data_IF_193863787823
#
_entry.id   IF_193863787823
#
_cell.length_a   1.000
_cell.length_b   1.000
_cell.length_c   1.000
_cell.angle_alpha   90.00
_cell.angle_beta   90.00
_cell.angle_gamma   90.00
#
_symmetry.space_group_name_H-M   'P 1'
#
loop_
_entity.id
_entity.type
_entity.pdbx_description
1 polymer ?
#
# COMPACT_ATOMS: atom_id res chain seq x y z
N UNK A 1 2.40 6.67 -23.74
CA UNK A 1 3.34 8.39 -23.47
C UNK A 1 4.56 7.84 -24.13
N UNK A 2 5.66 7.46 -22.95
CA UNK A 2 7.14 6.93 -23.50
C UNK A 2 7.30 7.05 -24.69
N UNK A 3 6.68 5.63 -25.28
CA UNK A 3 7.12 5.46 -26.83
C UNK A 3 7.15 6.95 -27.56
N UNK A 4 5.66 6.97 -27.23
CA UNK A 4 5.48 8.54 -28.04
C UNK A 4 6.86 9.68 -28.00
N UNK A 5 7.05 9.78 -26.96
CA UNK A 5 8.20 11.10 -25.96
C UNK A 5 9.51 10.59 -26.91
N UNK A 6 9.62 9.21 -26.68
CA UNK A 6 11.04 8.31 -27.46
C UNK A 6 11.23 9.22 -28.87
N UNK A 7 9.70 8.94 -29.87
CA UNK A 7 9.99 9.03 -31.01
C UNK A 7 10.37 10.72 -31.66
N UNK A 8 9.17 11.49 -30.48
CA UNK A 8 9.39 12.90 -30.86
C UNK A 8 11.06 13.52 -30.41
N UNK A 9 11.79 12.67 -29.34
CA UNK A 9 12.78 12.66 -28.59
C UNK A 9 13.92 12.67 -29.64
N UNK A 10 13.90 11.15 -31.16
CA UNK A 10 14.67 10.89 -31.50
C UNK A 10 14.08 12.07 -33.14
N UNK A 11 13.14 12.69 -33.41
CA UNK A 11 12.91 13.48 -34.09
C UNK A 11 13.37 15.02 -34.00
N UNK A 12 14.03 15.33 -32.81
CA UNK A 12 14.56 16.37 -32.25
C UNK A 12 13.86 17.26 -31.73
N UNK A 13 12.76 16.73 -30.86
CA UNK A 13 11.56 17.49 -30.26
C UNK A 13 12.19 16.88 -28.52
N UNK A 14 12.96 17.74 -27.99
CA UNK A 14 13.60 17.81 -26.70
C UNK A 14 12.31 18.57 -25.41
N UNK A 15 11.38 19.25 -25.74
CA UNK A 15 10.11 19.61 -24.86
C UNK A 15 8.80 18.47 -24.68
N UNK A 16 8.73 18.61 -23.14
CA UNK A 16 7.02 17.84 -23.50
C UNK A 16 6.35 18.66 -24.70
N UNK A 17 5.57 17.49 -25.47
CA UNK A 17 4.52 18.11 -26.35
C UNK A 17 3.44 17.43 -26.79
N UNK A 18 2.94 16.11 -26.39
CA UNK A 18 1.78 15.16 -26.00
C UNK A 18 0.82 16.02 -25.37
N UNK A 19 0.90 16.46 -24.22
CA UNK A 19 0.17 17.36 -23.49
C UNK A 19 -0.81 18.73 -24.64
N UNK A 20 -0.03 18.89 -25.59
CA UNK A 20 -0.74 20.14 -26.36
C UNK A 20 -1.25 19.15 -27.35
N UNK A 21 -1.17 18.23 -27.69
CA UNK A 21 -2.02 17.47 -29.04
C UNK A 21 -3.75 17.32 -28.09
N UNK A 22 -4.00 17.01 -27.09
CA UNK A 22 -5.10 16.77 -26.42
C UNK A 22 -6.40 17.55 -26.93
N UNK A 23 -6.29 18.67 -27.13
CA UNK A 23 -7.40 19.13 -27.58
C UNK A 23 -7.54 18.75 -29.24
N UNK A 24 -6.98 18.27 -29.95
CA UNK A 24 -7.07 17.84 -30.83
C UNK A 24 -7.97 16.52 -31.20
N UNK A 25 -7.42 15.52 -29.81
CA UNK A 25 -7.26 14.45 -29.49
C UNK A 25 -8.90 14.31 -28.71
N UNK A 26 -9.22 15.46 -28.15
CA UNK A 26 -10.79 15.54 -27.66
C UNK A 26 -11.71 16.21 -28.49
N UNK A 27 -11.48 17.02 -29.33
CA UNK A 27 -12.17 17.64 -30.59
C UNK A 27 -12.51 16.27 -31.74
N UNK A 28 -11.55 15.56 -31.89
CA UNK A 28 -12.13 14.15 -32.83
C UNK A 28 -13.03 13.04 -31.93
N UNK A 29 -13.15 13.30 -31.02
CA UNK A 29 -13.59 12.32 -29.98
C UNK A 29 -15.16 12.51 -28.97
N UNK A 30 -15.25 13.65 -28.91
CA UNK A 30 -15.88 14.14 -27.79
C UNK A 30 -17.24 14.01 -28.00
N UNK A 31 -17.87 13.47 -29.50
CA UNK A 31 -19.27 13.23 -29.89
C UNK A 31 -19.50 11.66 -29.01
N UNK A 32 -18.42 11.12 -29.23
CA UNK A 32 -18.76 9.89 -29.18
C UNK A 32 -18.60 9.17 -27.92
N UNK A 33 -17.57 10.30 -26.87
CA UNK A 33 -17.16 10.11 -25.33
C UNK A 33 -17.06 11.78 -24.78
N UNK A 34 -18.47 12.17 -24.52
CA UNK A 34 -18.36 13.35 -23.90
C UNK A 34 -17.48 13.97 -22.22
N UNK A 35 -17.34 12.54 -21.58
CA UNK A 35 -16.69 12.61 -20.57
C UNK A 35 -15.58 12.58 -20.59
N UNK A 36 -15.07 12.55 -21.55
CA UNK A 36 -13.36 13.05 -21.65
C UNK A 36 -13.10 14.38 -22.01
N UNK A 37 -14.02 15.39 -22.06
CA UNK A 37 -13.98 17.06 -22.26
C UNK A 37 -13.87 17.36 -20.76
N UNK A 38 -14.27 16.65 -19.72
CA UNK A 38 -14.60 17.11 -18.21
C UNK A 38 -13.01 16.92 -17.32
N UNK A 39 -12.18 16.24 -17.93
CA UNK A 39 -11.19 15.97 -17.30
C UNK A 39 -9.54 16.30 -18.25
N UNK A 40 -10.02 17.30 -19.66
CA UNK A 40 -8.94 17.78 -20.11
C UNK A 40 -7.73 18.14 -19.59
N UNK A 41 -7.87 19.05 -18.46
CA UNK A 41 -7.15 20.35 -17.91
C UNK A 41 -5.91 19.01 -16.84
N UNK A 42 -6.44 17.72 -16.19
CA UNK A 42 -6.23 17.11 -15.40
C UNK A 42 -5.37 16.09 -16.01
N UNK A 43 -5.66 15.86 -17.48
CA UNK A 43 -5.08 14.47 -18.54
C UNK A 43 -3.84 15.00 -19.18
N UNK A 44 -3.82 16.60 -18.74
CA UNK A 44 -3.18 17.61 -19.79
C UNK A 44 -1.74 17.67 -18.63
N UNK A 45 -1.84 17.91 -17.66
CA UNK A 45 -0.86 17.90 -16.43
C UNK A 45 -0.59 16.57 -15.81
N UNK A 46 -1.07 15.32 -16.17
CA UNK A 46 -0.45 13.82 -15.84
C UNK A 46 0.46 14.00 -17.02
N UNK A 47 -0.08 13.93 -18.10
CA UNK A 47 0.81 13.62 -19.73
C UNK A 47 1.76 14.63 -19.46
N UNK A 48 1.42 15.55 -19.12
CA UNK A 48 2.81 16.58 -19.82
C UNK A 48 4.08 16.63 -18.21
N UNK A 49 3.86 15.95 -17.49
CA UNK A 49 4.18 15.72 -16.13
C UNK A 49 4.93 14.24 -16.37
N UNK A 50 4.50 12.85 -16.76
CA UNK A 50 5.42 11.88 -17.23
C UNK A 50 5.81 12.21 -18.44
N UNK A 51 6.00 13.47 -19.40
CA UNK A 51 6.26 13.43 -20.29
C UNK A 51 8.03 14.52 -19.92
N UNK A 52 7.73 15.40 -18.83
CA UNK A 52 9.23 16.08 -18.08
C UNK A 52 10.34 14.60 -17.54
N UNK A 53 9.47 14.02 -16.64
CA UNK A 53 9.79 12.82 -15.83
C UNK A 53 10.85 12.20 -16.86
N UNK A 54 10.00 11.63 -17.58
CA UNK A 54 10.12 10.89 -19.00
C UNK A 54 11.72 11.58 -19.84
N UNK A 55 11.89 12.33 -19.66
CA UNK A 55 12.68 13.95 -20.88
C UNK A 55 13.77 13.50 -19.78
N UNK A 56 13.81 14.10 -18.43
CA UNK A 56 14.59 13.97 -17.63
C UNK A 56 15.43 12.14 -17.44
N UNK A 57 15.02 11.37 -17.44
CA UNK A 57 15.07 9.83 -17.27
C UNK A 57 15.89 9.63 -18.60
N UNK A 58 15.63 10.20 -19.64
CA UNK A 58 16.15 10.31 -21.16
C UNK A 58 17.96 10.46 -21.25
N UNK A 59 17.65 12.05 -20.56
CA UNK A 59 18.48 12.58 -21.07
C UNK A 59 19.74 11.99 -19.34
N UNK A 60 19.56 11.39 -18.51
CA UNK A 60 20.37 10.61 -17.89
C UNK A 60 20.46 9.49 -17.85
N UNK A 61 19.52 8.89 -18.38
CA UNK A 61 20.08 7.21 -19.15
C UNK A 61 20.93 7.67 -20.59
N UNK A 62 20.88 8.38 -21.16
CA UNK A 62 21.67 8.40 -22.40
C UNK A 62 23.36 8.80 -22.36
N UNK A 63 22.98 9.45 -20.91
CA UNK A 63 24.83 9.94 -20.63
C UNK A 63 24.97 8.44 -19.96
N UNK A 64 24.48 7.96 -19.09
CA UNK A 64 25.41 6.22 -18.92
C UNK A 64 25.72 5.56 -20.03
N UNK A 65 24.44 5.69 -20.83
CA UNK A 65 24.00 4.87 -22.45
C UNK A 65 25.64 5.04 -23.26
N UNK A 66 26.08 5.89 -23.55
CA UNK A 66 26.89 7.14 -24.10
C UNK A 66 28.53 6.25 -23.34
N UNK A 67 28.57 6.38 -22.06
CA UNK A 67 29.27 5.83 -21.52
C UNK A 67 29.66 4.47 -21.57
N UNK A 68 28.91 3.78 -21.24
CA UNK A 68 28.62 1.91 -21.63
C UNK A 68 28.74 1.86 -23.37
N UNK A 69 28.56 2.73 -24.23
CA UNK A 69 28.74 2.94 -25.76
C UNK A 69 30.60 3.06 -25.66
N UNK A 70 31.09 3.69 -25.36
CA UNK A 70 32.14 4.43 -25.24
C UNK A 70 33.27 2.79 -24.71
N UNK A 71 33.03 2.42 -23.51
CA UNK A 71 33.96 1.40 -23.41
C UNK A 71 33.12 -0.27 -24.39
N UNK A 72 32.18 -0.28 -24.55
CA UNK A 72 31.64 -1.24 -25.43
C UNK A 72 32.50 -1.67 -27.26
N UNK A 73 32.22 -0.25 -27.62
CA UNK A 73 33.02 0.20 -28.68
C UNK A 73 34.79 -0.42 -29.55
N UNK A 74 35.15 -0.39 -27.89
CA UNK A 74 36.55 -1.53 -27.95
C UNK A 74 37.24 -2.16 -28.41
N UNK A 75 35.87 -3.05 -28.51
CA UNK A 75 35.99 -4.60 -28.87
C UNK A 75 35.48 -5.13 -30.13
N UNK A 76 35.90 -6.41 -30.82
CA UNK A 76 36.22 -6.89 -32.21
C UNK A 76 34.26 -7.22 -32.44
N UNK A 77 33.77 -7.41 -31.27
CA UNK A 77 32.46 -8.28 -31.09
C UNK A 77 31.28 -6.97 -30.22
N UNK A 78 30.94 -5.79 -30.36
CA UNK A 78 30.77 -5.01 -29.07
C UNK A 78 29.28 -5.72 -29.01
N UNK A 79 28.73 -5.81 -27.82
CA UNK A 79 27.74 -6.56 -27.13
C UNK A 79 27.71 -5.52 -25.58
N UNK A 80 26.36 -4.88 -26.02
CA UNK A 80 26.00 -4.74 -24.46
C UNK A 80 25.83 -5.92 -23.31
N UNK A 81 26.64 -5.94 -22.30
CA UNK A 81 26.01 -7.11 -21.60
C UNK A 81 24.61 -7.38 -20.88
N UNK A 82 24.13 -8.06 -20.99
CA UNK A 82 22.35 -7.84 -20.30
C UNK A 82 22.55 -7.38 -18.27
N UNK A 83 22.99 -7.75 -17.83
CA UNK A 83 23.35 -6.86 -16.39
C UNK A 83 23.65 -5.03 -16.66
N UNK A 84 24.61 -4.52 -17.70
CA UNK A 84 24.41 -3.27 -17.73
C UNK A 84 23.12 -2.62 -18.47
N UNK A 85 22.01 -3.44 -19.24
CA UNK A 85 21.09 -3.40 -19.65
C UNK A 85 20.08 -3.54 -18.43
N UNK A 86 20.08 -5.02 -17.47
CA UNK A 86 19.15 -4.34 -16.70
C UNK A 86 19.29 -3.47 -15.61
N UNK A 87 21.08 -3.31 -15.08
CA UNK A 87 21.18 -1.58 -14.31
C UNK A 87 20.66 -0.41 -15.00
N UNK A 88 20.70 -0.12 -16.51
CA UNK A 88 19.86 1.13 -17.62
C UNK A 88 18.34 1.29 -17.08
N UNK A 89 17.91 -0.11 -16.97
CA UNK A 89 16.50 -0.38 -16.82
C UNK A 89 16.25 -0.13 -14.99
N UNK A 90 16.64 -1.08 -14.24
CA UNK A 90 15.94 -1.29 -13.22
C UNK A 90 16.92 0.66 -11.85
N UNK A 91 18.07 0.76 -12.26
CA UNK A 91 18.78 1.82 -11.83
C UNK A 91 18.15 2.90 -12.18
N UNK A 92 17.61 3.35 -13.79
CA UNK A 92 17.96 4.56 -14.42
C UNK A 92 16.63 5.11 -15.49
N UNK A 93 16.11 3.87 -15.71
CA UNK A 93 14.52 3.68 -16.15
C UNK A 93 14.49 3.88 -17.34
N UNK A 94 15.66 3.67 -18.32
CA UNK A 94 15.78 3.32 -19.60
C UNK A 94 15.44 2.19 -19.96
N UNK A 95 14.43 2.11 -20.80
CA UNK A 95 13.57 0.79 -21.05
C UNK A 95 14.68 -0.31 -21.88
N UNK A 96 14.29 -1.46 -21.83
CA UNK A 96 15.20 -2.28 -22.61
C UNK A 96 15.20 -2.17 -24.13
N UNK A 97 13.83 -2.05 -24.61
CA UNK A 97 14.03 -1.67 -25.97
C UNK A 97 14.46 -0.89 -27.01
N UNK A 98 14.60 0.43 -26.22
CA UNK A 98 15.09 2.03 -26.16
C UNK A 98 16.68 1.41 -26.19
N UNK A 99 17.30 0.88 -25.19
CA UNK A 99 18.36 0.83 -25.22
C UNK A 99 19.58 -0.16 -26.38
N UNK A 100 18.37 -0.76 -26.80
CA UNK A 100 18.49 -1.80 -28.20
C UNK A 100 17.98 -0.96 -29.55
N UNK A 101 17.25 -0.15 -29.14
CA UNK A 101 17.41 0.79 -30.64
C UNK A 101 18.54 1.60 -30.78
N UNK A 102 19.47 2.43 -29.68
CA UNK A 102 20.28 2.97 -29.22
C UNK A 102 21.62 2.24 -29.45
N UNK A 103 22.02 1.19 -29.64
CA UNK A 103 22.84 0.40 -29.44
C UNK A 103 22.92 -0.17 -30.84
N UNK A 104 22.07 -0.32 -31.59
CA UNK A 104 21.69 -0.52 -33.18
C UNK A 104 21.95 0.51 -34.17
N UNK A 105 21.51 1.84 -33.36
CA UNK A 105 22.10 2.70 -34.62
C UNK A 105 23.52 3.25 -34.57
N UNK A 106 24.70 2.48 -33.84
CA UNK A 106 26.03 2.30 -33.32
C UNK A 106 26.34 1.17 -33.59
N UNK A 107 25.65 -0.15 -34.17
CA UNK A 107 25.96 -1.48 -34.97
C UNK A 107 26.93 -1.97 -33.65
N UNK A 108 26.06 -1.65 -32.06
CA UNK A 108 26.40 -2.12 -31.27
C UNK A 108 25.23 -3.33 -30.95
N UNK A 109 25.37 -4.69 -30.61
CA UNK A 109 24.30 -5.33 -30.31
C UNK A 109 24.49 -5.93 -28.41
N UNK A 110 22.97 -5.88 -28.14
CA UNK A 110 22.02 -5.62 -26.91
C UNK A 110 22.15 -7.78 -26.33
N UNK A 111 22.35 -7.70 -25.53
CA UNK A 111 22.34 -9.24 -24.65
C UNK A 111 20.84 -9.16 -23.89
N UNK A 112 19.59 -9.11 -24.71
CA UNK A 112 18.55 -9.33 -24.21
C UNK A 112 18.42 -10.31 -23.35
N UNK A 113 18.71 -11.64 -23.53
CA UNK A 113 18.72 -13.21 -22.59
C UNK A 113 19.02 -12.65 -21.18
N UNK A 114 20.66 -12.16 -21.54
CA UNK A 114 21.01 -11.93 -19.94
C UNK A 114 20.25 -10.80 -18.83
N UNK A 115 19.93 -9.92 -19.99
CA UNK A 115 18.67 -8.95 -19.08
C UNK A 115 17.53 -9.80 -18.64
N UNK A 116 16.46 -10.42 -19.21
CA UNK A 116 15.98 -11.48 -18.73
C UNK A 116 15.71 -12.76 -17.44
N UNK A 117 17.22 -12.87 -17.55
CA UNK A 117 17.58 -13.92 -16.10
C UNK A 117 17.69 -12.67 -15.43
N UNK A 118 18.22 -11.96 -15.17
CA UNK A 118 18.25 -10.70 -13.88
C UNK A 118 16.97 -10.17 -13.42
N UNK A 119 16.00 -9.66 -14.60
CA UNK A 119 14.77 -9.42 -14.22
C UNK A 119 14.23 -10.74 -13.65
N UNK A 120 14.16 -12.03 -13.73
CA UNK A 120 13.45 -12.85 -13.10
C UNK A 120 14.36 -13.15 -11.59
N UNK A 121 15.55 -12.78 -11.94
CA UNK A 121 16.27 -13.06 -10.38
C UNK A 121 15.70 -11.99 -9.26
N UNK A 122 15.38 -11.09 -9.54
CA UNK A 122 14.78 -10.07 -8.69
C UNK A 122 13.27 -10.36 -8.31
N UNK A 123 12.73 -11.05 -9.25
CA UNK A 123 11.20 -11.15 -8.68
C UNK A 123 11.23 -12.32 -7.71
N UNK A 124 12.35 -13.28 -7.89
CA UNK A 124 12.46 -15.01 -6.86
C UNK A 124 13.05 -13.80 -5.88
N UNK A 125 13.74 -13.34 -5.36
CA UNK A 125 14.51 -12.58 -4.61
C UNK A 125 13.08 -12.11 -3.78
N UNK A 126 12.12 -11.40 -4.10
CA UNK A 126 10.77 -10.54 -3.45
C UNK A 126 9.93 -11.76 -3.24
N UNK A 127 9.69 -12.94 -3.91
CA UNK A 127 8.85 -13.66 -3.72
C UNK A 127 9.59 -15.01 -2.41
N UNK A 128 11.10 -14.98 -2.05
CA UNK A 128 11.44 -15.62 -1.32
C UNK A 128 11.56 -15.32 0.28
N UNK A 129 11.45 -13.82 0.40
CA UNK A 129 11.08 -12.78 1.69
C UNK A 129 9.81 -13.09 2.08
N UNK A 130 9.25 -13.50 1.16
CA UNK A 130 7.56 -13.69 2.01
C UNK A 130 7.43 -15.29 2.06
N UNK A 131 8.24 -16.09 1.85
CA UNK A 131 8.04 -17.25 2.41
C UNK A 131 8.81 -18.43 3.13
N UNK A 132 9.41 -17.42 4.40
CA UNK A 132 10.29 -18.30 5.00
C UNK A 132 10.03 -18.24 6.42
N UNK A 133 8.65 -18.70 6.90
CA UNK A 133 8.02 -18.40 8.15
C UNK A 133 6.90 -19.70 8.60
N UNK A 134 6.96 -20.99 7.68
CA UNK A 134 6.35 -21.91 7.84
C UNK A 134 6.75 -23.70 7.88
N UNK A 135 7.58 -23.28 9.43
CA UNK A 135 8.11 -24.54 9.52
C UNK A 135 7.28 -25.65 10.43
N UNK A 136 6.64 -26.16 10.28
CA UNK A 136 5.67 -26.86 10.91
C UNK A 136 4.60 -28.09 10.15
N UNK A 137 3.79 -29.28 10.63
CA UNK A 137 2.50 -29.16 9.92
C UNK A 137 1.58 -28.69 11.40
N UNK A 138 0.29 -28.88 10.63
CA UNK A 138 -1.12 -28.30 12.15
C UNK A 138 -1.32 -29.08 12.02
N UNK A 139 -1.44 -29.20 13.30
CA UNK A 139 -2.05 -30.44 14.30
C UNK A 139 -3.56 -29.71 14.60
N UNK A 140 -4.82 -30.59 14.10
CA UNK A 140 -6.08 -30.53 14.47
C UNK A 140 -6.71 -31.05 15.38
N UNK A 141 -7.12 -30.01 16.56
CA UNK A 141 -7.80 -30.32 17.61
C UNK A 141 -9.22 -30.47 17.83
N UNK A 142 -9.54 -29.72 16.91
CA UNK A 142 -11.55 -30.17 16.83
C UNK A 142 -11.74 -29.66 15.22
N UNK A 143 -12.57 -30.21 14.26
CA UNK A 143 -12.99 -29.86 12.59
C UNK A 143 -14.30 -28.49 13.19
N UNK A 144 -14.03 -27.13 13.39
CA UNK A 144 -14.75 -26.19 13.40
C UNK A 144 -14.02 -24.93 12.61
N UNK A 145 -15.25 -24.43 12.19
CA UNK A 145 -14.78 -23.20 11.62
C UNK A 145 -13.74 -21.92 13.11
N UNK A 146 -13.31 -20.77 12.84
CA UNK A 146 -12.96 -19.66 13.51
C UNK A 146 -13.93 -18.43 12.96
N UNK A 147 -14.02 -17.91 14.05
CA UNK A 147 -15.01 -16.50 13.81
C UNK A 147 -14.50 -15.35 14.34
N UNK A 148 -14.25 -14.10 13.51
CA UNK A 148 -14.12 -13.18 14.25
C UNK A 148 -15.27 -12.37 15.16
N UNK A 149 -14.76 -12.24 16.15
CA UNK A 149 -15.73 -11.41 16.66
C UNK A 149 -15.15 -10.03 17.65
N UNK A 150 -14.14 -9.89 17.05
CA UNK A 150 -13.25 -8.68 17.59
C UNK A 150 -14.00 -7.44 17.59
N UNK A 151 -15.08 -7.10 16.88
CA UNK A 151 -15.62 -5.81 16.71
C UNK A 151 -16.37 -5.20 17.99
N UNK A 152 -16.78 -6.32 18.33
CA UNK A 152 -17.30 -6.26 19.69
C UNK A 152 -17.60 -6.43 20.72
N UNK A 153 -16.12 -7.48 20.74
CA UNK A 153 -15.39 -8.13 22.23
C UNK A 153 -13.79 -7.70 22.18
N UNK A 154 -13.15 -7.28 22.93
CA UNK A 154 -11.75 -7.56 23.07
C UNK A 154 -11.41 -8.49 24.13
N UNK A 155 -12.28 -9.65 24.84
CA UNK A 155 -11.78 -10.58 25.87
C UNK A 155 -13.07 -11.61 25.35
N UNK A 156 -12.58 -12.78 25.56
CA UNK A 156 -13.41 -14.04 24.92
C UNK A 156 -13.11 -15.56 26.10
N UNK A 157 -13.83 -15.96 26.59
CA UNK A 157 -13.20 -17.36 26.35
C UNK A 157 -13.89 -18.46 24.98
N UNK A 158 -12.49 -19.14 24.41
CA UNK A 158 -12.22 -19.64 23.47
C UNK A 158 -11.64 -21.11 23.14
N UNK A 159 -11.82 -21.77 22.37
CA UNK A 159 -10.77 -23.12 22.08
C UNK A 159 -9.89 -23.15 21.34
N UNK A 160 -8.77 -23.08 21.82
CA UNK A 160 -7.56 -23.90 20.58
C UNK A 160 -7.90 -25.34 19.73
N UNK A 161 -8.47 -24.88 18.36
CA UNK A 161 -8.79 -25.89 17.37
C UNK A 161 -8.09 -26.31 16.57
N UNK A 162 -6.71 -25.63 16.30
CA UNK A 162 -5.30 -25.79 15.45
C UNK A 162 -4.25 -25.27 16.16
N UNK A 163 -2.83 -26.19 15.90
CA UNK A 163 -1.79 -25.30 16.63
C UNK A 163 -0.74 -25.83 15.48
N UNK A 164 0.23 -24.98 15.62
CA UNK A 164 1.47 -25.81 14.63
C UNK A 164 2.81 -25.21 15.57
N UNK A 165 3.23 -26.46 16.43
CA UNK A 165 4.55 -25.83 16.67
C UNK A 165 5.72 -25.34 15.63
N UNK A 166 6.33 -24.25 15.66
CA UNK A 166 6.99 -23.44 15.36
C UNK A 166 9.05 -23.98 15.77
N UNK A 167 8.80 -23.55 16.92
CA UNK A 167 10.26 -23.65 17.56
C UNK A 167 10.23 -24.13 18.96
N UNK A 168 11.13 -24.13 20.20
CA UNK A 168 10.44 -24.43 21.45
C UNK A 168 9.66 -23.46 22.10
N UNK A 169 9.96 -22.31 21.74
CA UNK A 169 9.25 -21.71 22.09
C UNK A 169 8.48 -20.37 21.68
N UNK A 170 8.10 -20.91 20.37
CA UNK A 170 7.41 -20.01 19.24
C UNK A 170 6.10 -21.43 18.85
N UNK A 171 4.42 -21.03 18.74
CA UNK A 171 3.60 -21.51 18.22
C UNK A 171 3.01 -20.87 17.61
N UNK A 172 1.51 -21.16 16.25
CA UNK A 172 0.84 -20.89 15.84
C UNK A 172 -0.25 -21.13 16.17
N UNK A 173 -1.53 -20.77 16.17
CA UNK A 173 -2.79 -21.12 17.34
C UNK A 173 -3.82 -20.61 16.58
N UNK A 174 -5.01 -21.69 16.30
CA UNK A 174 -6.30 -21.30 15.81
C UNK A 174 -7.44 -21.57 16.67
N UNK A 175 -8.13 -20.51 17.19
CA UNK A 175 -9.13 -20.12 18.14
C UNK A 175 -10.40 -20.54 16.85
N UNK A 176 -11.48 -21.23 17.96
CA UNK A 176 -12.86 -21.25 17.02
C UNK A 176 -13.52 -19.84 17.07
N UNK A 177 -12.73 -18.75 18.42
CA UNK A 177 -13.90 -17.82 18.19
C UNK A 177 -12.31 -16.59 18.77
N UNK A 178 -12.09 -15.16 17.98
CA UNK A 178 -11.46 -14.78 18.38
C UNK A 178 -11.32 -13.32 18.05
N UNK A 179 -11.15 -12.24 19.16
CA UNK A 179 -11.38 -11.15 19.54
C UNK A 179 -9.83 -9.95 18.49
N UNK A 180 -9.30 -11.25 17.85
CA UNK A 180 -7.69 -10.38 17.14
C UNK A 180 -8.51 -10.39 16.21
N UNK A 181 -8.06 -9.21 15.93
CA UNK A 181 -8.10 -8.75 14.23
C UNK A 181 -7.52 -9.27 13.15
N UNK A 182 -6.83 -10.00 12.50
CA UNK A 182 -6.09 -10.32 11.71
C UNK A 182 -5.13 -9.25 10.69
N UNK A 183 -3.98 -9.19 10.30
CA UNK A 183 -4.08 -7.96 9.30
C UNK A 183 -4.46 -8.13 8.13
N UNK A 184 -5.20 -7.09 7.64
CA UNK A 184 -5.93 -6.49 6.54
C UNK A 184 -6.02 -5.04 6.10
N UNK A 185 -6.43 -4.83 4.76
CA UNK A 185 -6.63 -3.92 4.56
C UNK A 185 -5.94 -2.98 5.03
N UNK A 186 -4.48 -2.90 5.19
CA UNK A 186 -3.08 -1.96 5.80
C UNK A 186 -3.46 -2.18 7.16
N UNK A 187 -4.50 -2.39 7.56
CA UNK A 187 -4.19 -2.32 9.15
C UNK A 187 -3.50 -3.83 9.74
N UNK A 188 -2.49 -3.55 10.30
CA UNK A 188 -1.67 -4.61 11.08
C UNK A 188 -2.15 -5.24 12.28
N UNK A 189 -2.08 -6.75 12.32
CA UNK A 189 -2.89 -7.61 13.28
C UNK A 189 -2.63 -7.39 14.85
N UNK A 190 -3.80 -7.71 15.22
CA UNK A 190 -3.53 -6.96 17.04
C UNK A 190 -2.81 -8.45 17.77
N UNK A 191 -2.48 -7.98 18.64
CA UNK A 191 -1.57 -8.41 19.93
C UNK A 191 -2.24 -8.44 21.18
N UNK A 192 -1.46 -9.22 22.47
CA UNK A 192 -2.35 -9.72 22.98
C UNK A 192 -1.91 -10.70 23.98
N UNK A 193 -2.61 -11.79 24.67
CA UNK A 193 -2.81 -12.95 25.31
C UNK A 193 -4.07 -13.81 25.54
N UNK A 194 -2.76 -15.24 25.06
CA UNK A 194 -4.10 -16.61 25.27
C UNK A 194 -3.50 -17.19 26.26
N UNK A 195 -4.84 -17.52 27.45
CA UNK A 195 -4.20 -18.16 28.65
C UNK A 195 -5.20 -18.60 29.23
N UNK A 196 -5.44 -19.83 29.97
CA UNK A 196 -5.50 -20.43 31.23
C UNK A 196 -4.70 -20.83 32.29
N UNK A 197 -5.16 -21.52 33.01
CA UNK A 197 -4.25 -22.02 34.40
C UNK A 197 -3.10 -23.22 33.90
N UNK A 198 -3.66 -23.96 32.37
CA UNK A 198 -1.82 -24.40 32.21
C UNK A 198 -1.30 -24.08 31.34
N UNK A 199 -1.38 -23.01 30.24
CA UNK A 199 -0.65 -22.37 29.51
C UNK A 199 -1.60 -21.16 29.41
N UNK A 200 -0.04 -20.36 29.17
CA UNK A 200 0.04 -18.70 28.78
C UNK A 200 0.57 -18.32 27.90
N UNK A 201 0.38 -17.65 26.40
CA UNK A 201 0.40 -17.78 25.12
C UNK A 201 0.72 -15.92 25.09
N UNK A 202 2.06 -15.73 24.88
CA UNK A 202 2.29 -13.94 24.12
C UNK A 202 1.57 -13.98 22.59
N UNK A 203 0.67 -13.29 22.12
CA UNK A 203 0.56 -12.97 21.27
C UNK A 203 1.32 -12.19 20.79
N UNK A 204 1.97 -12.27 19.57
CA UNK A 204 2.72 -11.17 18.80
C UNK A 204 2.57 -10.53 17.96
N UNK A 205 1.51 -11.32 17.00
CA UNK A 205 1.28 -11.13 15.61
C UNK A 205 -0.18 -12.31 15.27
N UNK A 206 -0.84 -11.46 14.27
CA UNK A 206 -2.21 -12.18 14.49
C UNK A 206 -2.53 -11.71 12.50
N UNK A 207 -2.83 -13.07 11.78
CA UNK A 207 -2.52 -13.06 10.45
C UNK A 207 -3.39 -14.22 10.21
N UNK A 208 -4.06 -13.84 8.43
CA UNK A 208 -4.86 -14.84 7.98
C UNK A 208 -3.76 -16.14 6.86
N UNK A 209 -4.08 -17.39 6.90
CA UNK A 209 -3.35 -18.00 6.21
C UNK A 209 -4.60 -18.96 5.92
N UNK A 210 -4.70 -18.70 4.60
CA UNK A 210 -6.34 -18.77 3.96
C UNK A 210 -7.18 -18.09 4.75
N UNK A 211 -7.90 -19.35 4.95
CA UNK A 211 -9.30 -18.61 5.53
C UNK A 211 -9.38 -18.61 7.31
N UNK A 212 -8.00 -19.30 7.45
CA UNK A 212 -7.72 -19.37 9.15
C UNK A 212 -7.02 -17.92 9.68
N UNK A 213 -7.56 -17.52 10.84
CA UNK A 213 -7.05 -16.52 11.53
C UNK A 213 -5.95 -17.24 12.69
N UNK A 214 -4.65 -16.82 12.53
CA UNK A 214 -3.51 -17.55 12.96
C UNK A 214 -3.39 -16.45 13.82
N UNK A 215 -3.20 -16.77 14.65
CA UNK A 215 -2.04 -16.58 16.30
C UNK A 215 -0.78 -16.59 16.39
N UNK A 216 0.12 -15.95 15.73
CA UNK A 216 1.83 -15.79 16.03
C UNK A 216 1.75 -15.98 17.69
N UNK A 217 2.57 -16.64 18.23
CA UNK A 217 2.70 -16.64 19.78
C UNK A 217 4.11 -17.09 20.15
N UNK A 218 4.58 -16.15 21.37
CA UNK A 218 5.11 -16.90 22.32
C UNK A 218 5.16 -17.91 23.39
N UNK A 219 4.96 -19.08 23.83
CA UNK A 219 4.80 -19.82 24.61
C UNK A 219 5.58 -19.47 25.93
N UNK A 220 4.95 -18.61 26.96
CA UNK A 220 5.44 -17.63 28.49
C UNK A 220 5.48 -18.93 29.42
N UNK A 221 4.13 -19.73 28.99
CA UNK A 221 3.94 -20.97 30.31
C UNK A 221 3.61 -22.02 29.86
N UNK A 222 3.91 -23.14 30.23
CA UNK A 222 2.80 -24.69 30.30
C UNK A 222 2.94 -24.98 28.46
N UNK A 223 2.26 -25.96 27.79
CA UNK A 223 2.56 -26.77 26.23
C UNK A 223 1.34 -26.62 25.76
N UNK A 224 0.97 -26.67 24.93
CA UNK A 224 0.33 -27.36 23.79
C UNK A 224 0.10 -29.05 23.73
N UNK A 225 -1.04 -29.78 23.73
CA UNK A 225 -2.27 -29.28 23.26
C UNK A 225 -3.01 -28.98 24.42
N UNK A 226 -4.37 -27.80 24.60
CA UNK A 226 -5.08 -27.90 26.23
C UNK A 226 -6.15 -28.34 25.44
N UNK A 227 -6.79 -29.07 26.50
CA UNK A 227 -8.59 -29.43 26.31
C UNK A 227 -9.46 -28.33 26.97
N UNK A 228 -9.08 -27.91 27.86
CA UNK A 228 -9.62 -26.58 28.34
C UNK A 228 -10.32 -25.41 27.73
N UNK A 229 -10.98 -25.05 28.25
CA UNK A 229 -11.23 -23.16 27.42
C UNK A 229 -10.05 -22.09 27.89
N UNK A 230 -9.51 -21.40 26.84
CA UNK A 230 -8.95 -20.82 26.94
C UNK A 230 -9.39 -18.99 26.75
N UNK A 231 -8.83 -17.96 27.70
CA UNK A 231 -9.42 -16.50 27.14
C UNK A 231 -8.19 -16.22 26.69
N UNK A 232 -8.57 -15.68 25.82
CA UNK A 232 -8.09 -14.73 24.32
C UNK A 232 -8.16 -13.39 24.41
N UNK A 233 -7.29 -12.13 25.09
CA UNK A 233 -7.40 -11.14 25.04
C UNK A 233 -6.54 -10.48 24.62
N UNK A 234 -7.34 -9.33 23.62
CA UNK A 234 -5.94 -7.85 22.89
C UNK A 234 -5.70 -6.44 23.91
N UNK A 235 -4.54 -6.45 23.25
CA UNK A 235 -3.69 -5.41 23.87
C UNK A 235 -5.09 -4.04 23.37
N UNK A 236 -6.08 -3.58 24.32
CA UNK A 236 -6.80 -2.81 24.24
C UNK A 236 -5.85 -1.03 23.69
N UNK A 237 -4.92 -0.55 24.29
CA UNK A 237 -3.95 0.16 23.78
C UNK A 237 -3.67 0.09 22.49
N UNK A 238 -3.32 -0.92 22.02
CA UNK A 238 -2.14 -1.24 21.14
C UNK A 238 -3.50 -1.11 19.76
N UNK A 239 -4.21 -1.94 19.78
CA UNK A 239 -5.77 -1.97 19.50
C UNK A 239 -6.18 -0.01 19.28
N UNK A 240 -6.67 0.49 19.52
CA UNK A 240 -7.43 1.67 20.12
C UNK A 240 -5.96 2.53 19.31
N UNK A 241 -4.69 2.70 19.69
CA UNK A 241 -3.53 3.14 18.53
C UNK A 241 -3.17 2.99 16.94
N UNK A 242 -3.95 2.00 16.71
CA UNK A 242 -4.09 1.71 15.27
C UNK A 242 -5.58 2.03 15.00
N UNK A 243 -6.84 2.26 15.33
CA UNK A 243 -8.05 2.32 15.20
C UNK A 243 -7.45 4.23 15.02
N UNK A 244 -7.00 4.54 15.84
CA UNK A 244 -6.78 6.40 15.89
C UNK A 244 -6.26 6.59 14.17
N UNK A 245 -4.93 5.77 14.11
CA UNK A 245 -4.45 5.80 13.25
C UNK A 245 -5.18 5.55 11.39
N UNK A 246 -5.93 4.37 11.70
CA UNK A 246 -7.18 3.68 10.64
C UNK A 246 -8.07 5.13 10.38
N UNK A 247 -8.73 6.04 11.61
CA UNK A 247 -9.64 6.60 11.24
C UNK A 247 -8.81 7.95 10.92
N UNK A 248 -7.75 8.16 10.57
CA UNK A 248 -7.16 9.19 10.15
C UNK A 248 -6.28 9.34 8.78
N UNK A 249 -6.47 7.62 8.06
CA UNK A 249 -6.14 7.41 7.04
C UNK A 249 -7.08 7.56 6.03
N UNK A 250 -8.33 7.64 6.28
CA UNK A 250 -9.81 7.60 6.01
C UNK A 250 -10.37 9.39 5.94
N UNK A 251 -9.18 10.23 6.96
CA UNK A 251 -9.57 11.74 6.82
C UNK A 251 -8.49 12.11 5.46
N UNK A 252 -7.30 11.89 6.05
CA UNK A 252 -5.97 11.80 4.84
C UNK A 252 -6.15 11.92 3.13
N UNK A 253 -7.50 10.43 3.40
CA UNK A 253 -7.76 10.32 1.93
C UNK A 253 -8.73 11.30 1.30
N UNK A 254 -9.33 11.82 2.08
CA UNK A 254 -10.83 12.68 1.62
C UNK A 254 -9.91 14.01 1.05
N UNK A 255 -8.94 14.07 2.61
CA UNK A 255 -8.47 15.01 2.50
C UNK A 255 -7.45 15.49 1.15
N UNK A 256 -6.65 14.48 0.54
CA UNK A 256 -5.97 14.51 -0.44
C UNK A 256 -6.90 14.62 -1.71
N UNK A 257 -8.16 13.86 -1.50
CA UNK A 257 -9.06 14.18 -2.75
C UNK A 257 -9.32 15.55 -3.15
N UNK A 258 -9.88 16.17 -2.03
CA UNK A 258 -10.49 17.37 -1.78
C UNK A 258 -9.39 18.21 -2.06
N UNK A 259 -8.29 18.11 -2.06
CA UNK A 259 -7.09 19.50 -2.17
C UNK A 259 -6.76 19.01 -3.72
N UNK A 260 -6.57 18.47 -3.97
CA UNK A 260 -5.97 17.80 -5.35
C UNK A 260 -6.54 17.46 -6.42
N UNK A 261 -7.47 16.82 -6.16
CA UNK A 261 -8.54 16.15 -6.88
C UNK A 261 -8.95 15.21 -7.13
N UNK A 262 -10.01 14.51 -7.37
CA UNK A 262 -10.53 12.77 -8.14
C UNK A 262 -9.33 11.66 -8.76
N UNK A 263 -8.47 12.40 -9.01
CA UNK A 263 -7.57 11.57 -9.86
C UNK A 263 -6.85 10.75 -8.59
N UNK A 264 -6.85 10.97 -7.33
CA UNK A 264 -6.30 10.38 -5.89
C UNK A 264 -6.74 9.50 -5.66
N UNK A 265 -5.93 8.30 -5.76
CA UNK A 265 -6.70 7.10 -5.45
C UNK A 265 -5.38 6.07 -4.32
N UNK A 266 -6.18 5.29 -3.37
CA UNK A 266 -5.04 4.27 -2.46
C UNK A 266 -4.29 3.62 -3.77
N UNK A 267 -2.97 3.35 -3.48
CA UNK A 267 -1.93 2.19 -4.33
C UNK A 267 -1.54 1.51 -2.94
N UNK A 268 -1.52 1.81 -1.79
CA UNK A 268 -0.85 1.12 -0.93
C UNK A 268 -1.36 1.56 0.43
N UNK A 269 -1.52 1.15 2.15
CA UNK A 269 -1.53 1.38 2.90
C UNK A 269 -0.68 0.37 4.01
N UNK A 270 -0.16 1.56 5.24
CA UNK A 270 0.07 0.69 5.99
C UNK A 270 -0.60 1.53 7.37
N UNK A 271 -1.27 0.82 8.35
CA UNK A 271 -1.47 1.30 9.80
C UNK A 271 -1.19 0.45 10.92
N UNK A 272 -0.31 1.29 11.76
CA UNK A 272 0.54 0.88 12.49
C UNK A 272 -0.11 1.41 14.02
N UNK A 273 0.42 1.14 15.16
CA UNK A 273 -0.17 1.16 16.52
C UNK A 273 0.77 3.12 16.52
N UNK A 274 2.03 3.33 15.90
CA UNK A 274 2.91 4.31 16.38
C UNK A 274 2.86 5.35 15.02
N UNK A 275 2.41 4.94 13.39
CA UNK A 275 2.43 5.64 12.57
C UNK A 275 1.26 5.20 11.35
N UNK A 276 1.29 5.99 10.22
CA UNK A 276 0.73 5.03 9.00
C UNK A 276 1.26 5.81 7.95
N UNK A 277 0.99 5.20 7.08
CA UNK A 277 1.68 5.35 5.53
C UNK A 277 0.36 4.99 4.61
N UNK A 278 0.26 6.19 3.70
CA UNK A 278 -0.38 6.04 2.61
C UNK A 278 -0.04 6.68 1.50
N UNK A 279 -0.28 5.62 0.40
CA UNK A 279 0.27 5.81 -0.97
C UNK A 279 -0.84 5.71 -1.99
N UNK A 280 -0.88 6.77 -2.85
CA UNK A 280 -1.48 7.73 -3.75
C UNK A 280 -1.24 7.94 -5.02
N UNK A 281 -2.13 7.90 -6.08
CA UNK A 281 -2.02 8.68 -7.13
C UNK A 281 -1.70 9.96 -7.14
N UNK A 282 -0.52 10.50 -7.83
CA UNK A 282 -0.18 11.32 -7.92
C UNK A 282 1.24 11.70 -8.47
N UNK A 283 0.87 13.20 -9.58
CA UNK A 283 1.81 12.80 -10.75
C UNK A 283 2.90 14.14 -10.33
N UNK A 284 3.21 14.70 -9.70
CA UNK A 284 4.11 15.58 -8.61
C UNK A 284 4.34 14.97 -7.81
N UNK A 285 5.33 15.96 -6.99
CA UNK A 285 5.37 16.22 -5.59
C UNK A 285 4.38 17.33 -5.23
N UNK A 286 3.98 16.86 -3.84
CA UNK A 286 2.97 18.35 -2.96
C UNK A 286 4.09 19.63 -2.36
N UNK A 287 3.39 20.52 -2.69
CA UNK A 287 4.01 21.95 -2.57
C UNK A 287 3.71 21.91 -1.01
N UNK A 288 4.60 22.89 -0.35
CA UNK A 288 4.60 22.86 1.26
C UNK A 288 2.87 23.17 1.50
N UNK A 289 2.54 24.01 0.90
CA UNK A 289 1.17 24.67 0.94
C UNK A 289 -0.06 23.79 0.61
N UNK A 290 -0.01 22.98 0.01
CA UNK A 290 -0.58 21.45 -0.54
C UNK A 290 -0.50 20.82 0.92
N UNK A 291 0.98 20.26 0.68
CA UNK A 291 0.30 19.40 2.65
C UNK A 291 0.04 20.13 4.25
N UNK A 292 0.19 21.37 4.09
CA UNK A 292 -0.32 22.35 5.04
C UNK A 292 -1.74 22.30 4.88
N UNK A 293 -2.13 22.40 3.71
CA UNK A 293 -3.97 22.09 3.65
C UNK A 293 -4.19 20.83 3.94
N UNK A 294 -3.72 19.82 3.86
CA UNK A 294 -3.93 18.47 4.00
C UNK A 294 -4.16 18.21 5.05
N UNK A 295 -3.28 18.62 6.18
CA UNK A 295 -2.95 18.78 7.41
C UNK A 295 -4.05 19.14 7.96
N UNK A 296 -4.25 20.81 7.95
CA UNK A 296 -4.98 21.25 8.01
C UNK A 296 -6.85 20.87 8.50
N UNK A 297 -6.79 20.48 6.99
CA UNK A 297 -8.60 19.52 6.72
C UNK A 297 -8.79 18.75 7.75
N UNK A 298 -7.51 17.82 8.03
CA UNK A 298 -7.85 16.59 8.39
C UNK A 298 -8.17 16.92 10.13
N UNK A 299 -7.14 18.25 10.50
CA UNK A 299 -7.34 18.35 11.85
C UNK A 299 -8.79 19.29 11.97
N UNK A 300 -9.24 19.76 10.89
CA UNK A 300 -10.78 20.69 10.95
C UNK A 300 -11.47 19.50 11.52
N UNK A 301 -11.53 18.73 10.46
CA UNK A 301 -12.19 17.38 11.26
C UNK A 301 -12.09 16.79 12.19
N UNK A 302 -11.15 16.24 12.61
CA UNK A 302 -11.10 15.84 13.86
C UNK A 302 -11.38 16.76 15.19
N UNK A 303 -11.47 18.17 15.04
CA UNK A 303 -12.04 19.35 15.72
C UNK A 303 -13.35 19.26 15.99
N UNK A 304 -13.92 18.64 14.67
CA UNK A 304 -15.74 19.11 14.58
C UNK A 304 -16.45 17.67 15.01
N UNK A 305 -15.14 16.86 15.47
CA UNK A 305 -15.78 15.39 16.49
C UNK A 305 -16.90 14.84 15.55
N UNK A 306 -16.76 14.47 14.75
CA UNK A 306 -17.89 13.97 13.53
C UNK A 306 -17.56 12.16 14.10
N UNK A 307 -19.31 11.43 14.12
CA UNK A 307 -19.75 10.41 14.37
C UNK A 307 -18.99 9.38 12.87
N UNK A 308 -18.42 8.37 13.71
CA UNK A 308 -17.92 7.45 13.14
C UNK A 308 -18.89 5.96 12.91
N UNK A 309 -20.32 6.02 11.73
CA UNK A 309 -21.08 5.40 11.98
C UNK A 309 -20.78 3.71 10.98
N UNK A 310 -21.04 2.63 11.51
CA UNK A 310 -20.70 1.39 11.40
C UNK A 310 -22.47 0.93 10.66
N UNK A 311 -22.28 0.58 9.80
CA UNK A 311 -23.61 -0.32 8.82
C UNK A 311 -23.57 -1.61 7.92
N UNK A 312 -24.22 -2.47 8.00
CA UNK A 312 -23.95 -3.65 7.06
C UNK A 312 -25.00 -3.72 5.75
N UNK A 313 -24.63 -3.76 4.64
CA UNK A 313 -24.84 -3.89 3.19
C UNK A 313 -24.95 -5.20 2.19
N UNK A 314 -25.21 -5.22 1.62
CA UNK A 314 -24.56 -5.86 0.07
C UNK A 314 -23.65 -5.19 -0.65
N UNK A 315 -22.81 -6.18 -1.01
CA UNK A 315 -21.54 -5.19 -1.50
C UNK A 315 -21.96 -4.19 -2.53
N UNK A 316 -23.36 -5.17 -3.31
CA UNK A 316 -23.46 -4.32 -4.47
C UNK A 316 -24.62 -3.00 -3.91
N UNK A 317 -24.90 -3.04 -3.33
CA UNK A 317 -25.71 -1.73 -2.82
C UNK A 317 -24.40 -0.67 -2.44
N UNK A 318 -23.55 -1.16 -2.06
CA UNK A 318 -22.36 -0.33 -1.43
C UNK A 318 -21.32 0.33 -2.44
N UNK A 319 -21.10 -0.65 -3.39
CA UNK A 319 -20.98 -0.09 -4.91
C UNK A 319 -22.17 0.83 -5.79
N UNK A 320 -23.13 1.19 -5.36
CA UNK A 320 -23.98 1.94 -5.92
C UNK A 320 -23.97 2.79 -5.07
N UNK A 321 -23.76 3.32 -4.00
CA UNK A 321 -23.85 4.09 -2.70
C UNK A 321 -22.58 4.76 -2.77
N UNK A 322 -21.79 4.58 -3.44
CA UNK A 322 -20.44 4.90 -4.01
C UNK A 322 -19.54 4.75 -2.63
N UNK A 323 -19.37 3.82 -2.17
CA UNK A 323 -18.52 3.36 -1.05
C UNK A 323 -17.44 3.13 -1.72
N UNK A 324 -16.26 3.54 -0.52
CA UNK A 324 -14.90 3.37 -1.60
C UNK A 324 -14.66 1.40 -0.90
N UNK A 325 -14.00 1.46 -1.80
CA UNK A 325 -13.87 -0.34 -1.31
C UNK A 325 -12.15 -0.55 -1.89
N UNK A 326 -11.45 -1.33 -1.86
CA UNK A 326 -10.30 -1.83 -2.40
C UNK A 326 -10.61 -2.76 -3.87
N UNK A 327 -9.99 -2.59 -4.94
CA UNK A 327 -10.03 -3.21 -5.81
C UNK A 327 -9.21 -3.89 -6.32
N UNK A 328 -9.91 -5.91 -6.24
CA UNK A 328 -9.21 -6.71 -5.90
C UNK A 328 -9.38 -7.74 -4.91
N UNK A 329 -9.75 -7.24 -3.80
CA UNK A 329 -10.36 -8.21 -3.10
C UNK A 329 -11.47 -8.41 -2.96
N UNK A 330 -11.65 -9.47 -2.53
CA UNK A 330 -13.25 -10.49 -2.66
C UNK A 330 -14.05 -10.21 -1.10
N UNK A 331 -14.77 -9.45 -1.33
CA UNK A 331 -15.48 -9.48 -0.50
C UNK A 331 -17.03 -10.17 0.00
N UNK A 332 -16.88 -10.64 1.31
CA UNK A 332 -18.15 -11.76 1.80
C UNK A 332 -19.25 -10.74 2.16
N UNK A 333 -20.27 -11.44 1.45
CA UNK A 333 -22.18 -9.92 1.99
C UNK A 333 -22.23 -11.42 3.19
N UNK A 334 -23.08 -10.31 3.86
CA UNK A 334 -22.98 -8.54 4.41
C UNK A 334 -21.65 -8.15 4.65
N UNK A 335 -21.47 -6.86 3.81
CA UNK A 335 -20.23 -6.16 3.58
C UNK A 335 -20.22 -5.18 4.84
N UNK A 336 -19.28 -4.75 5.62
CA UNK A 336 -18.92 -3.94 6.44
C UNK A 336 -18.93 -2.82 6.08
N UNK A 337 -19.93 -1.42 5.87
CA UNK A 337 -19.49 0.33 5.48
C UNK A 337 -19.11 0.84 7.10
N UNK A 338 -17.71 1.63 7.03
CA UNK A 338 -17.45 2.52 8.04
C UNK A 338 -17.46 4.08 7.12
N UNK A 339 -18.84 5.04 7.60
CA UNK A 339 -19.00 6.24 7.48
C UNK A 339 -18.81 7.40 8.79
N UNK A 340 -17.99 8.25 7.90
CA UNK A 340 -17.26 9.57 8.89
C UNK A 340 -18.21 10.65 8.22
N UNK A 341 -19.13 11.13 8.56
CA UNK A 341 -20.07 12.24 8.36
C UNK A 341 -20.40 12.16 7.01
N UNK A 342 -19.88 12.92 6.41
CA UNK A 342 -20.30 13.29 4.61
C UNK A 342 -19.06 13.27 4.27
N UNK A 343 -17.60 13.20 4.89
CA UNK A 343 -16.42 12.97 4.53
C UNK A 343 -16.18 11.72 3.55
N UNK A 344 -15.92 10.87 4.60
CA UNK A 344 -15.72 9.30 3.65
C UNK A 344 -16.76 8.17 4.42
N UNK A 345 -16.75 7.17 3.46
CA UNK A 345 -18.00 5.97 3.39
C UNK A 345 -17.02 4.79 2.70
N UNK A 346 -16.34 4.12 3.70
CA UNK A 346 -15.52 2.98 3.12
C UNK A 346 -15.82 1.41 3.29
N UNK A 347 -15.47 0.62 2.72
CA UNK A 347 -15.34 -1.24 3.03
C UNK A 347 -14.02 -1.39 4.33
N UNK A 348 -14.23 -1.38 5.66
CA UNK A 348 -13.37 -0.91 6.67
C UNK A 348 -13.22 -1.81 7.61
N UNK A 349 -12.44 -2.40 8.77
CA UNK A 349 -12.27 -2.86 9.37
C UNK A 349 -12.30 -1.87 10.83
N UNK A 350 -11.29 -2.30 11.74
CA UNK A 350 -11.63 -1.31 12.88
C UNK A 350 -11.03 -0.29 12.76
N UNK A 351 -12.40 0.82 13.65
CA UNK A 351 -12.45 2.61 13.72
C UNK A 351 -12.52 2.99 15.33
N UNK A 352 -12.12 4.13 15.68
CA UNK A 352 -13.23 5.01 16.33
C UNK A 352 -14.26 5.35 16.35
N UNK A 353 -14.74 5.97 17.52
CA UNK A 353 -16.56 6.21 17.25
C UNK A 353 -16.60 7.61 17.11
N UNK A 354 -15.81 8.23 17.09
CA UNK A 354 -16.09 9.66 16.67
C UNK A 354 -14.66 10.21 16.38
N UNK A 355 -14.55 11.31 15.34
CA UNK A 355 -13.03 12.10 14.72
C UNK A 355 -12.35 12.47 15.65
N UNK A 356 -12.62 13.05 16.55
CA UNK A 356 -11.90 13.80 17.54
C UNK A 356 -11.29 12.95 19.11
N UNK A 357 -12.03 11.64 18.89
CA UNK A 357 -11.29 10.24 19.55
C UNK A 357 -9.74 10.21 18.82
N UNK A 358 -9.31 10.25 17.31
CA UNK A 358 -8.15 10.99 16.95
C UNK A 358 -6.96 11.64 17.89
N UNK A 359 -7.62 12.78 18.50
CA UNK A 359 -6.62 13.70 19.11
C UNK A 359 -5.99 14.64 17.84
N UNK A 360 -4.62 14.58 17.41
CA UNK A 360 -3.52 15.52 16.80
C UNK A 360 -3.89 14.66 15.62
N UNK A 361 -3.28 15.24 14.01
CA UNK A 361 -2.99 14.42 12.98
C UNK A 361 -1.70 15.33 12.60
N UNK A 362 -0.45 14.69 11.94
CA UNK A 362 0.64 15.22 11.70
C UNK A 362 1.03 14.35 10.57
N UNK A 363 1.64 15.38 9.31
CA UNK A 363 2.13 14.43 8.20
C UNK A 363 4.01 14.88 8.96
N UNK A 364 4.28 13.86 8.12
CA UNK A 364 6.01 13.88 9.18
C UNK A 364 6.90 13.86 7.52
N UNK A 365 6.35 13.26 6.98
CA UNK A 365 7.14 13.08 5.25
C UNK A 365 6.51 13.15 4.38
N UNK A 366 6.43 13.78 2.98
CA UNK A 366 6.14 13.53 1.85
C UNK A 366 7.15 13.24 0.29
N UNK A 367 6.80 11.70 -0.01
CA UNK A 367 8.12 11.05 -1.12
C UNK A 367 7.37 10.62 -2.35
N UNK A 368 8.06 10.64 -3.18
CA UNK A 368 7.98 9.48 -4.59
C UNK A 368 8.69 8.33 -3.86
N UNK A 369 7.61 7.19 -4.34
CA UNK A 369 7.71 5.92 -4.60
C UNK A 369 8.24 5.37 -5.97
N UNK A 370 7.78 5.66 -6.58
CA UNK A 370 7.71 5.50 -8.15
C UNK A 370 7.16 6.60 -8.81
N UNK A 371 7.28 6.31 -9.99
CA UNK A 371 6.42 6.92 -11.25
C UNK A 371 4.96 7.27 -10.93
N UNK A 372 4.58 8.19 -10.60
CA UNK A 372 2.87 8.72 -10.61
C UNK A 372 2.50 8.26 -9.26
N UNK A 373 3.22 7.87 -8.23
CA UNK A 373 2.80 7.66 -7.18
C UNK A 373 3.56 8.03 -5.94
N UNK A 374 3.20 8.95 -4.80
CA UNK A 374 3.34 9.68 -3.62
C UNK A 374 3.04 8.53 -2.62
N UNK A 375 3.80 9.13 -1.67
CA UNK A 375 3.77 8.72 0.06
C UNK A 375 3.80 9.70 0.77
N UNK A 376 2.71 9.63 1.82
CA UNK A 376 2.30 10.51 2.84
C UNK A 376 2.81 9.45 3.94
N UNK A 377 3.62 9.84 4.74
CA UNK A 377 4.09 9.28 6.20
C UNK A 377 3.50 10.15 7.51
N UNK A 378 2.55 9.87 8.46
CA UNK A 378 1.99 10.12 8.90
C UNK A 378 1.33 9.58 10.88
N UNK A 379 1.40 10.27 11.60
CA UNK A 379 1.35 9.74 12.70
C UNK A 379 -0.23 11.07 13.71
N UNK A 380 -0.35 10.05 13.85
CA UNK A 380 -1.94 10.54 15.14
C UNK A 380 -1.66 10.21 16.25
N UNK A 381 -2.77 11.13 16.95
CA UNK A 381 -2.92 10.93 18.60
C UNK A 381 -1.57 11.37 19.58
N UNK A 382 -1.14 10.58 20.11
CA UNK A 382 0.09 11.28 21.48
C UNK A 382 1.19 11.28 20.47
N UNK A 383 1.56 10.12 19.34
CA UNK A 383 2.82 10.58 18.29
C UNK A 383 2.43 11.55 17.81
N UNK A 384 1.52 11.96 17.31
CA UNK A 384 1.82 12.98 16.76
C UNK A 384 1.78 14.44 17.75
N UNK A 385 1.36 14.40 18.76
CA UNK A 385 1.37 15.22 20.20
C UNK A 385 3.00 15.22 19.97
N UNK A 386 4.08 14.66 20.12
CA UNK A 386 5.47 14.45 20.44
C UNK A 386 5.99 14.83 19.67
N UNK A 387 5.75 14.74 18.56
CA UNK A 387 6.27 15.55 17.31
C UNK A 387 6.79 16.83 17.77
N UNK A 388 6.23 17.82 18.47
CA UNK A 388 5.50 19.53 18.61
C UNK A 388 6.92 19.60 19.35
N UNK A 389 7.84 18.51 20.33
CA UNK A 389 8.60 18.60 20.93
C UNK A 389 10.03 18.60 20.45
N UNK A 390 10.07 17.13 19.02
CA UNK A 390 11.09 16.74 18.80
C UNK A 390 11.66 17.71 17.93
N UNK A 391 11.76 19.37 17.79
CA UNK A 391 12.09 19.88 16.74
C UNK A 391 13.56 20.47 17.82
N UNK A 392 14.91 19.32 16.98
CA UNK A 392 15.60 18.92 17.70
C UNK A 392 16.50 19.56 15.73
#
# INVERSE_FOLDING_TARGET
IRRAVWAGYNLGVKEPFLYRLIGAVINSLKEAYPEITTKREQVGLIIKSEEERFLATLERGKKVFEELLRDTLSSEKPVIPGDKVFKLYDTYGLPPEMTRELASTHGVAVDMAGFEQYLEEQKQQARSKAKFLATGSWISLQETGSEFVGYNFNRIEAHIIKYRQLDDNKVDVVLDKTPFYAESGGQVGDKGRIYNEDVELEVYDTQYEGDLIIHRCKIIRGGLPTTRPVLAEIDTALRKAIAQHHTATHLLQAALKRVLGDHVRQEGSLVAPTYLRFDFTHYKGLTDREIEKVETLVNEWIQSNLPVEVYHTTFKQAVDDGVIYIVGEEYKDPVRVVKIGDISRELCGTHLNATGEIGMFKILNESSIHAGIRRIEAVAGMNAWRTVYDVG
#
